data_IF_280026154209
#
_entry.id   IF_280026154209
#
_cell.length_a   1.000
_cell.length_b   1.000
_cell.length_c   1.000
_cell.angle_alpha   90.00
_cell.angle_beta   90.00
_cell.angle_gamma   90.00
#
_symmetry.space_group_name_H-M   'P 1'
#
loop_
_entity.id
_entity.type
_entity.pdbx_description
1 polymer ?
#
# COMPACT_ATOMS: atom_id res chain seq x y z
N UNK A 1 -16.14 1.88 -16.04
CA UNK A 1 -15.84 3.56 -15.10
C UNK A 1 -16.62 4.03 -13.93
N UNK A 2 -17.37 3.01 -13.34
CA UNK A 2 -18.23 3.44 -12.28
C UNK A 2 -17.37 2.69 -11.07
N UNK A 3 -16.33 1.49 -11.40
CA UNK A 3 -15.91 0.53 -10.97
C UNK A 3 -14.24 1.14 -10.27
N UNK A 4 -13.87 1.74 -11.29
CA UNK A 4 -12.57 3.08 -11.26
C UNK A 4 -12.79 4.06 -9.85
N UNK A 5 -14.09 4.86 -10.65
CA UNK A 5 -14.37 5.49 -9.13
C UNK A 5 -14.13 5.43 -7.81
N UNK A 6 -15.11 3.94 -7.62
CA UNK A 6 -15.30 3.27 -7.02
C UNK A 6 -14.11 3.22 -5.42
N UNK A 7 -12.99 2.56 -6.50
CA UNK A 7 -11.93 2.04 -6.18
C UNK A 7 -10.97 3.20 -5.36
N UNK A 8 -11.12 4.41 -6.75
CA UNK A 8 -10.28 5.64 -6.13
C UNK A 8 -10.51 6.41 -4.87
N UNK A 9 -11.98 6.17 -4.61
CA UNK A 9 -13.03 7.26 -3.76
C UNK A 9 -12.09 6.06 -2.19
N UNK A 10 -12.57 4.84 -2.38
CA UNK A 10 -12.02 4.06 -1.13
C UNK A 10 -10.70 4.17 -0.98
N UNK A 11 -9.72 4.13 -1.85
CA UNK A 11 -8.39 4.19 -1.72
C UNK A 11 -7.70 5.34 -1.14
N UNK A 12 -8.76 6.35 -1.98
CA UNK A 12 -7.90 7.78 -1.45
C UNK A 12 -8.30 7.54 0.16
N UNK A 13 -10.00 7.70 0.72
CA UNK A 13 -9.75 7.93 2.33
C UNK A 13 -9.49 6.84 2.99
N UNK A 14 -9.02 5.96 2.45
CA UNK A 14 -8.20 4.58 3.20
C UNK A 14 -6.43 5.32 3.03
N UNK A 15 -5.98 6.03 1.97
CA UNK A 15 -4.80 6.33 2.24
C UNK A 15 -4.56 8.14 3.26
N UNK A 16 -5.70 8.60 3.70
CA UNK A 16 -5.74 10.04 3.90
C UNK A 16 -5.28 9.81 5.71
N UNK A 17 -4.11 10.68 5.90
CA UNK A 17 -3.41 10.83 7.03
C UNK A 17 -2.69 9.57 7.20
N UNK A 18 -2.27 8.97 6.52
CA UNK A 18 -1.00 7.76 6.85
C UNK A 18 0.15 8.29 7.26
N UNK A 19 1.30 7.43 7.71
CA UNK A 19 2.66 7.90 7.36
C UNK A 19 3.43 7.91 6.24
N UNK A 20 2.76 7.65 5.25
CA UNK A 20 3.51 7.31 3.79
C UNK A 20 3.58 9.32 3.58
N UNK A 21 2.16 9.95 4.28
CA UNK A 21 2.15 11.55 3.62
C UNK A 21 3.21 12.10 4.38
N UNK A 22 3.28 11.64 5.72
CA UNK A 22 4.44 12.98 6.73
C UNK A 22 5.65 12.21 6.36
N UNK A 23 6.20 11.30 5.72
CA UNK A 23 7.52 11.08 5.15
C UNK A 23 7.58 12.19 3.82
N UNK A 24 6.38 12.08 2.79
CA UNK A 24 6.61 13.10 1.58
C UNK A 24 6.38 14.28 2.51
N UNK A 25 6.07 15.01 3.18
CA UNK A 25 6.27 16.23 3.54
C UNK A 25 7.26 16.38 3.94
N UNK A 26 8.00 15.62 4.71
CA UNK A 26 9.53 15.67 4.76
C UNK A 26 10.45 15.61 3.96
N UNK A 27 10.43 14.45 2.70
CA UNK A 27 11.42 14.97 2.06
C UNK A 27 11.18 16.05 1.18
N UNK A 28 9.53 16.72 1.27
CA UNK A 28 9.33 17.94 0.33
C UNK A 28 9.77 19.01 1.54
N UNK A 29 10.06 19.24 2.79
CA UNK A 29 11.19 19.81 3.34
C UNK A 29 12.37 20.35 3.47
N UNK A 30 12.82 18.69 2.78
CA UNK A 30 14.37 18.71 2.62
C UNK A 30 14.84 19.19 1.19
N UNK A 31 13.99 18.37 0.40
CA UNK A 31 14.43 17.87 -0.80
C UNK A 31 14.19 19.17 -1.92
N UNK A 32 12.97 20.22 -1.48
CA UNK A 32 11.81 20.72 -2.56
C UNK A 32 10.63 20.10 -2.61
N UNK A 33 9.74 20.99 -3.11
CA UNK A 33 7.73 19.91 -3.36
C UNK A 33 8.39 19.06 -4.46
N UNK A 34 8.79 19.35 -5.47
CA UNK A 34 8.68 18.83 -6.66
C UNK A 34 9.44 17.76 -6.96
N UNK A 35 10.14 17.12 -6.34
CA UNK A 35 10.93 16.28 -5.93
C UNK A 35 10.45 15.60 -5.33
N UNK A 36 10.02 15.58 -4.31
CA UNK A 36 8.60 14.80 -3.27
C UNK A 36 7.86 14.43 -4.30
N UNK A 37 6.98 15.70 -4.50
CA UNK A 37 6.07 15.27 -5.43
C UNK A 37 6.22 14.01 -6.68
N UNK A 38 7.11 14.19 -7.05
CA UNK A 38 7.61 13.39 -8.35
C UNK A 38 8.15 11.72 -7.88
N UNK A 39 8.68 12.21 -6.53
CA UNK A 39 8.84 10.79 -6.16
C UNK A 39 8.38 9.96 -5.20
N UNK A 40 6.91 10.91 -4.68
CA UNK A 40 6.24 9.87 -3.96
C UNK A 40 4.94 9.19 -4.91
N UNK A 41 4.68 10.05 -6.50
CA UNK A 41 3.70 9.75 -7.04
C UNK A 41 4.39 8.47 -8.04
N UNK A 42 5.30 8.29 -8.17
CA UNK A 42 6.45 7.38 -8.88
C UNK A 42 6.43 6.12 -7.78
N UNK A 43 7.11 6.07 -6.76
CA UNK A 43 7.29 5.04 -5.75
C UNK A 43 5.81 4.61 -5.68
N UNK A 44 4.81 5.34 -5.40
CA UNK A 44 3.60 4.79 -4.90
C UNK A 44 2.84 4.21 -6.45
N UNK A 45 2.88 4.39 -7.44
CA UNK A 45 2.77 3.49 -8.65
C UNK A 45 3.57 2.85 -9.40
N UNK A 46 4.50 2.87 -8.69
CA UNK A 46 5.70 1.20 -8.60
C UNK A 46 5.50 -0.11 -7.47
N UNK A 47 4.97 0.56 -6.78
CA UNK A 47 4.80 -0.21 -5.65
C UNK A 47 3.17 -0.84 -5.94
N UNK A 48 2.37 -0.43 -6.68
CA UNK A 48 0.98 -0.46 -7.04
C UNK A 48 1.12 -1.13 -8.23
N UNK A 49 1.43 -0.96 -8.90
CA UNK A 49 1.87 -1.98 -10.29
C UNK A 49 2.57 -3.25 -10.43
N UNK A 50 3.49 -3.22 -9.38
CA UNK A 50 3.96 -4.54 -8.78
C UNK A 50 3.48 -4.96 -7.62
N UNK A 51 2.54 -4.88 -6.86
CA UNK A 51 1.81 -5.54 -5.94
C UNK A 51 0.57 -5.65 -6.90
N UNK A 52 -0.27 -4.79 -7.77
CA UNK A 52 -0.93 -5.81 -8.87
C UNK A 52 -0.53 -6.68 -9.77
N UNK A 53 0.35 -6.82 -10.31
CA UNK A 53 1.45 -7.69 -11.68
C UNK A 53 1.40 -8.89 -10.71
N UNK A 54 2.07 -9.00 -9.57
CA UNK A 54 1.98 -10.21 -8.90
C UNK A 54 1.01 -10.98 -8.34
N UNK A 55 -0.17 -9.97 -7.44
CA UNK A 55 -1.46 -10.55 -7.11
C UNK A 55 -2.38 -10.71 -7.86
N UNK A 56 -2.18 -10.54 -9.46
CA UNK A 56 -2.50 -11.36 -10.66
C UNK A 56 -2.21 -12.58 -11.03
N UNK A 57 -1.21 -12.93 -10.88
CA UNK A 57 -0.07 -13.84 -10.93
C UNK A 57 -0.43 -14.74 -9.84
N UNK A 58 -0.18 -14.72 -8.60
CA UNK A 58 -0.68 -15.40 -7.46
C UNK A 58 -2.06 -16.06 -7.64
N UNK A 59 -2.97 -15.18 -8.02
CA UNK A 59 -4.73 -15.11 -7.50
C UNK A 59 -5.03 -16.07 -9.00
N UNK A 60 -4.34 -16.28 -9.62
CA UNK A 60 -4.36 -17.26 -11.19
C UNK A 60 -3.86 -18.93 -11.03
N UNK A 61 -2.85 -18.77 -9.72
CA UNK A 61 -2.01 -19.68 -9.52
C UNK A 61 -2.29 -20.98 -8.31
N UNK A 62 -3.17 -19.92 -7.51
CA UNK A 62 -3.43 -20.30 -5.94
C UNK A 62 -4.78 -20.50 -5.93
N UNK A 63 -5.58 -21.26 -5.49
CA UNK A 63 -6.99 -21.29 -4.32
C UNK A 63 -6.77 -20.14 -3.41
N UNK A 64 -8.10 -19.37 -3.68
CA UNK A 64 -8.63 -17.64 -3.10
C UNK A 64 -8.51 -18.40 -1.39
N UNK A 65 -9.15 -19.96 -0.98
CA UNK A 65 -8.91 -19.63 -0.05
C UNK A 65 -7.50 -19.72 0.82
N UNK A 66 -6.84 -20.13 0.13
CA UNK A 66 -4.92 -20.39 0.67
C UNK A 66 -4.78 -18.88 0.91
N UNK A 67 -4.69 -17.97 -0.13
CA UNK A 67 -4.55 -16.54 -0.10
C UNK A 67 -5.67 -15.89 1.22
N UNK A 68 -6.53 -16.17 1.54
CA UNK A 68 -7.09 -15.50 2.65
C UNK A 68 -6.27 -15.88 3.52
N UNK A 69 -6.05 -17.49 4.06
CA UNK A 69 -5.32 -18.27 5.55
C UNK A 69 -3.95 -17.83 5.08
N UNK A 70 -3.44 -16.96 4.15
CA UNK A 70 -2.18 -16.64 4.14
C UNK A 70 -2.22 -15.40 4.77
N UNK A 71 -2.60 -14.73 4.11
CA UNK A 71 -3.43 -12.94 4.43
C UNK A 71 -3.60 -12.73 6.00
N UNK A 72 -4.54 -13.66 6.82
CA UNK A 72 -4.87 -13.57 8.10
C UNK A 72 -3.74 -14.04 8.78
N UNK A 73 -2.90 -14.98 8.36
CA UNK A 73 -2.07 -15.28 8.95
C UNK A 73 -0.89 -14.15 9.03
N UNK A 74 -0.92 -13.43 8.34
CA UNK A 74 0.53 -12.17 7.92
C UNK A 74 0.05 -11.61 8.69
N UNK A 75 -1.32 -11.30 8.85
CA UNK A 75 -1.96 -9.84 9.99
C UNK A 75 -1.82 -10.00 11.24
N UNK A 76 -2.39 -11.37 11.73
CA UNK A 76 -1.90 -11.75 13.24
C UNK A 76 -0.38 -11.63 13.32
N UNK A 77 0.26 -12.48 12.81
CA UNK A 77 2.14 -12.18 12.79
C UNK A 77 2.56 -10.67 13.24
N UNK A 78 1.82 -9.92 12.06
CA UNK A 78 2.41 -8.19 12.48
C UNK A 78 1.89 -7.58 13.51
N UNK A 79 0.68 -7.82 13.85
CA UNK A 79 -0.23 -7.39 14.95
C UNK A 79 0.23 -8.03 15.85
N UNK A 80 1.08 -8.84 16.44
CA UNK A 80 1.74 -9.43 17.73
C UNK A 80 3.14 -8.60 17.38
N UNK A 81 3.97 -8.96 16.66
CA UNK A 81 5.07 -8.00 16.43
C UNK A 81 4.69 -7.01 16.97
N UNK A 82 3.37 -6.19 16.65
CA UNK A 82 3.64 -4.38 16.90
C UNK A 82 2.76 -4.72 18.31
N UNK A 83 2.11 -5.30 19.05
CA UNK A 83 2.12 -5.26 20.33
C UNK A 83 3.16 -5.48 21.13
N UNK A 84 3.65 -6.89 20.48
CA UNK A 84 5.61 -6.71 21.60
C UNK A 84 6.44 -5.86 21.32
N UNK A 85 5.82 -4.68 20.44
CA UNK A 85 6.91 -3.26 19.94
C UNK A 85 8.07 -3.86 19.03
N UNK A 86 8.34 -4.77 18.30
CA UNK A 86 9.40 -4.73 17.59
C UNK A 86 8.89 -4.89 15.92
N UNK A 87 7.72 -3.86 15.66
CA UNK A 87 7.53 -3.10 14.94
C UNK A 87 6.93 -1.97 15.57
#
# INVERSE_FOLDING_TARGET
MKEVLYVFVAIFFAELGDKTQLATIAFASRYGWTKAFVGAILGLALVNLIGAFIGDKIGKALPVELIHKGAGILFILLGLLMLFGKV
#
